data_IF_637932639149
#
_entry.id   IF_637932639149
#
_cell.length_a   1.000
_cell.length_b   1.000
_cell.length_c   1.000
_cell.angle_alpha   90.00
_cell.angle_beta   90.00
_cell.angle_gamma   90.00
#
_symmetry.space_group_name_H-M   'P 1'
#
loop_
_entity.id
_entity.type
_entity.pdbx_description
1 polymer ?
#
# COMPACT_ATOMS: atom_id res chain seq x y z
N UNK A 1 0.76 16.60 25.46
CA UNK A 1 0.47 15.61 24.87
C UNK A 1 -0.26 15.32 23.69
N UNK A 2 0.31 14.75 22.65
CA UNK A 2 -0.88 14.98 21.26
C UNK A 2 -1.37 13.87 21.11
N UNK A 3 -2.74 13.76 20.91
CA UNK A 3 -3.03 12.27 20.09
C UNK A 3 -2.54 11.91 18.87
N UNK A 4 -2.21 12.67 18.07
CA UNK A 4 -1.68 12.38 16.58
C UNK A 4 -0.57 13.00 16.25
N UNK A 5 0.53 12.08 16.00
CA UNK A 5 1.73 12.48 14.84
C UNK A 5 2.10 12.36 14.19
N UNK A 6 2.81 13.52 13.18
CA UNK A 6 3.29 13.31 11.73
C UNK A 6 3.81 13.02 11.47
N UNK A 7 4.97 12.51 10.91
CA UNK A 7 6.62 12.36 10.61
C UNK A 7 6.58 12.26 9.17
N UNK A 8 7.13 13.63 8.76
CA UNK A 8 7.13 13.86 7.79
C UNK A 8 7.56 12.92 6.14
N UNK A 9 8.71 12.62 7.05
CA UNK A 9 9.62 11.80 5.87
C UNK A 9 10.30 10.65 6.67
N UNK A 10 10.41 8.95 6.62
CA UNK A 10 11.30 7.99 7.55
C UNK A 10 12.28 7.51 6.81
N UNK A 11 13.18 8.15 6.87
CA UNK A 11 14.51 7.85 5.68
C UNK A 11 15.55 6.78 6.46
N UNK A 12 15.46 6.52 7.51
CA UNK A 12 16.46 6.11 8.45
C UNK A 12 15.43 5.09 9.74
N UNK A 13 16.66 4.48 10.67
CA UNK A 13 16.50 3.62 11.56
C UNK A 13 15.50 4.62 12.53
N UNK A 14 16.52 5.09 13.19
CA UNK A 14 16.04 5.96 14.44
C UNK A 14 14.81 6.74 14.10
N UNK A 15 14.55 7.20 12.78
CA UNK A 15 13.19 8.03 13.01
C UNK A 15 12.20 7.13 12.62
N UNK A 16 12.07 6.25 12.03
CA UNK A 16 11.28 4.65 12.01
C UNK A 16 10.58 4.30 13.91
N UNK A 17 12.12 4.12 14.16
CA UNK A 17 11.89 3.50 15.60
C UNK A 17 11.04 4.79 16.25
N UNK A 18 11.57 5.90 16.02
CA UNK A 18 10.62 6.80 17.06
C UNK A 18 8.84 6.64 17.21
N UNK A 19 8.82 6.83 15.47
CA UNK A 19 7.55 6.30 14.86
C UNK A 19 6.84 5.19 15.47
N UNK A 20 7.46 3.86 15.52
CA UNK A 20 7.09 2.33 16.12
C UNK A 20 6.73 3.16 18.08
N UNK A 21 7.55 3.69 18.64
CA UNK A 21 7.54 3.61 20.09
C UNK A 21 6.44 5.00 20.38
N UNK A 22 6.28 5.68 19.18
CA UNK A 22 4.73 6.73 19.75
C UNK A 22 3.54 6.03 19.64
N UNK A 23 3.63 5.26 18.20
CA UNK A 23 2.31 4.21 18.49
C UNK A 23 2.36 3.18 19.53
N UNK A 24 3.06 2.76 20.12
CA UNK A 24 3.13 1.30 21.35
C UNK A 24 2.61 2.53 22.18
N UNK A 25 2.90 3.68 22.41
CA UNK A 25 2.34 4.65 23.41
C UNK A 25 1.04 5.25 23.11
N UNK A 26 0.00 4.91 22.18
CA UNK A 26 -1.46 4.42 22.30
C UNK A 26 -1.42 6.13 21.21
N UNK A 27 -0.48 6.65 20.59
CA UNK A 27 -0.42 7.89 19.22
C UNK A 27 -0.89 7.43 18.21
N UNK A 28 -1.76 7.83 17.61
CA UNK A 28 -1.99 7.65 16.46
C UNK A 28 -0.86 8.24 15.51
N UNK A 29 -0.18 7.64 14.53
CA UNK A 29 1.06 8.41 13.61
C UNK A 29 0.88 8.01 12.52
N UNK A 30 0.95 8.70 11.89
CA UNK A 30 1.09 9.00 10.24
C UNK A 30 2.33 9.06 9.92
N UNK A 31 3.53 8.04 8.66
CA UNK A 31 4.58 8.58 8.32
C UNK A 31 4.89 8.12 6.93
N UNK A 32 5.40 9.31 5.89
CA UNK A 32 5.86 8.85 4.56
C UNK A 32 6.72 7.73 4.54
N UNK A 33 6.94 7.08 3.90
CA UNK A 33 8.05 6.65 2.38
C UNK A 33 8.29 6.51 1.65
N UNK A 34 9.33 6.47 0.96
CA UNK A 34 9.45 6.33 -0.49
C UNK A 34 9.27 4.49 -1.06
N UNK A 35 8.08 3.95 -1.57
CA UNK A 35 8.10 2.47 -2.32
C UNK A 35 7.36 2.60 -3.14
N UNK A 36 6.97 1.23 -4.16
CA UNK A 36 6.54 1.27 -5.03
C UNK A 36 5.12 0.69 -4.87
N UNK A 37 4.46 0.39 -3.91
CA UNK A 37 3.10 0.31 -3.58
C UNK A 37 3.32 -0.24 -1.81
N UNK A 38 1.84 -0.77 -1.31
CA UNK A 38 2.22 -1.60 -0.31
C UNK A 38 2.64 -2.44 0.21
N UNK A 39 2.82 -3.54 -0.53
CA UNK A 39 3.63 -4.29 -0.30
C UNK A 39 4.82 -4.22 0.03
N UNK A 40 5.33 -3.45 -1.08
CA UNK A 40 7.11 -2.81 -1.46
C UNK A 40 7.50 -2.00 -0.20
N UNK A 41 6.22 -1.37 0.65
CA UNK A 41 7.00 -0.92 1.58
C UNK A 41 7.18 -1.39 2.76
N UNK A 42 6.81 -2.77 3.06
CA UNK A 42 7.77 -3.88 3.90
C UNK A 42 9.02 -4.10 3.82
N UNK A 43 9.61 -4.12 2.30
CA UNK A 43 11.08 -4.40 2.19
C UNK A 43 11.42 -3.37 2.49
N UNK A 44 11.36 -2.19 2.03
CA UNK A 44 11.97 -0.83 1.93
C UNK A 44 11.98 -0.08 3.58
N UNK A 45 11.29 -0.27 4.86
CA UNK A 45 10.95 -0.42 6.32
C UNK A 45 12.34 -1.25 6.35
N UNK A 46 12.39 -2.96 6.34
CA UNK A 46 13.69 -3.34 6.61
C UNK A 46 14.85 -2.92 5.96
N UNK A 47 15.40 -2.58 4.82
CA UNK A 47 16.01 -1.93 4.16
C UNK A 47 16.72 -1.04 5.11
N UNK A 48 15.80 -0.48 6.06
CA UNK A 48 16.47 0.64 6.94
C UNK A 48 17.23 0.00 8.31
N UNK A 49 17.26 -1.54 8.49
CA UNK A 49 17.93 -2.05 9.57
C UNK A 49 18.51 -3.07 8.80
N UNK A 50 19.90 -3.24 10.18
CA UNK A 50 20.64 -4.88 9.72
C UNK A 50 19.75 -6.09 9.57
N UNK A 51 19.61 -7.11 8.88
CA UNK A 51 19.25 -7.73 8.51
C UNK A 51 18.88 -9.38 10.01
N UNK A 52 19.96 -8.67 11.23
CA UNK A 52 19.54 -9.40 12.47
C UNK A 52 18.26 -9.06 13.37
N UNK A 53 17.82 -7.68 12.28
CA UNK A 53 16.72 -7.39 13.21
C UNK A 53 15.07 -7.22 12.67
N UNK A 54 15.49 -7.67 11.10
CA UNK A 54 14.19 -7.97 10.36
C UNK A 54 13.14 -9.28 10.72
N UNK A 55 13.20 -9.88 11.82
CA UNK A 55 12.25 -10.51 12.31
C UNK A 55 11.52 -9.82 13.04
N UNK A 56 12.52 -8.94 14.15
CA UNK A 56 11.75 -8.04 15.20
C UNK A 56 11.08 -7.05 14.62
N UNK A 57 11.64 -6.45 13.33
CA UNK A 57 11.00 -5.06 12.81
C UNK A 57 9.87 -5.96 12.14
N UNK A 58 9.69 -6.86 11.61
CA UNK A 58 8.27 -7.42 10.86
C UNK A 58 7.66 -7.60 11.87
N UNK A 59 7.58 -7.79 12.76
CA UNK A 59 6.48 -7.91 14.48
C UNK A 59 6.03 -7.21 14.78
N UNK A 60 6.78 -5.97 14.82
CA UNK A 60 6.51 -4.43 15.47
C UNK A 60 5.87 -3.87 14.03
N UNK A 61 6.08 -3.92 13.16
CA UNK A 61 5.30 -3.66 12.08
C UNK A 61 3.76 -4.66 11.78
N UNK A 62 3.66 -5.91 12.39
CA UNK A 62 2.91 -6.74 11.98
C UNK A 62 1.48 -5.90 13.47
N UNK A 63 1.85 -5.96 14.44
CA UNK A 63 1.42 -5.49 15.57
C UNK A 63 1.05 -3.72 15.61
N UNK A 64 1.73 -3.16 15.39
CA UNK A 64 1.23 -1.60 15.04
C UNK A 64 0.86 -0.89 14.33
N UNK A 65 1.34 -1.09 12.87
CA UNK A 65 0.82 -0.49 11.77
C UNK A 65 -0.29 -0.80 11.53
N UNK A 66 -1.17 0.27 11.05
CA UNK A 66 -3.16 0.20 10.61
C UNK A 66 -3.04 -0.04 9.76
N UNK A 67 -2.10 0.73 8.24
CA UNK A 67 -2.27 0.60 7.03
C UNK A 67 -1.10 1.14 6.22
N UNK A 68 -1.11 0.61 5.08
CA UNK A 68 -0.17 1.24 3.97
C UNK A 68 -0.93 1.61 2.88
N UNK A 69 -0.84 2.92 2.71
CA UNK A 69 -1.51 3.74 1.63
C UNK A 69 -0.26 3.89 0.16
N UNK A 70 -0.68 3.49 -0.68
CA UNK A 70 0.52 3.70 -1.68
C UNK A 70 -0.16 4.88 -2.92
N UNK A 71 0.54 5.70 -3.05
CA UNK A 71 -0.08 6.87 -3.85
C UNK A 71 0.74 6.88 -5.32
N UNK A 72 0.02 7.27 -6.62
CA UNK A 72 0.89 8.06 -7.62
C UNK A 72 -0.13 9.28 -8.17
N UNK A 73 0.40 10.41 -8.51
CA UNK A 73 -0.41 11.36 -9.50
C UNK A 73 -0.62 11.18 -10.74
N UNK A 74 -1.28 11.10 -11.29
CA UNK A 74 -1.57 10.99 -13.03
C UNK A 74 -2.16 12.14 -12.98
N UNK A 75 -1.87 12.99 -14.58
CA UNK A 75 -2.22 14.16 -15.54
C UNK A 75 -3.70 13.67 -15.83
N UNK A 76 -4.79 14.13 -15.23
CA UNK A 76 -6.31 14.16 -15.90
C UNK A 76 -6.30 14.36 -17.57
N UNK A 77 -7.20 13.98 -18.23
CA UNK A 77 -7.59 14.35 -19.42
C UNK A 77 -8.89 15.50 -19.15
N UNK A 78 -9.39 16.04 -18.11
CA UNK A 78 -9.84 16.95 -17.80
C UNK A 78 -9.44 18.10 -17.04
N UNK A 79 -9.79 19.40 -17.39
CA UNK A 79 -8.84 20.40 -16.68
C UNK A 79 -8.99 20.34 -15.80
N UNK A 80 -10.05 20.62 -14.28
CA UNK A 80 -10.12 20.33 -13.35
C UNK A 80 -10.63 19.04 -12.80
N UNK A 81 -10.38 18.04 -11.51
CA UNK A 81 -8.92 18.76 -11.11
C UNK A 81 -7.53 18.35 -12.07
N UNK A 82 -6.65 18.97 -12.00
CA UNK A 82 -5.50 18.65 -13.45
C UNK A 82 -4.52 17.39 -12.99
N UNK A 83 -4.74 17.17 -11.72
CA UNK A 83 -4.55 15.33 -11.51
C UNK A 83 -5.26 15.15 -10.42
N UNK A 84 -5.18 13.36 -10.52
CA UNK A 84 -6.06 12.55 -9.58
C UNK A 84 -4.68 11.58 -9.03
N UNK A 85 -5.14 11.59 -7.51
CA UNK A 85 -4.40 10.35 -6.89
C UNK A 85 -5.04 9.41 -7.04
N UNK A 86 -3.67 8.40 -7.78
CA UNK A 86 -4.24 7.00 -8.07
C UNK A 86 -3.67 6.21 -6.78
N UNK A 87 -4.87 5.39 -5.85
CA UNK A 87 -4.58 4.70 -5.02
C UNK A 87 -4.45 3.23 -4.48
N UNK A 88 -3.43 2.55 -3.96
CA UNK A 88 -3.14 1.29 -3.19
C UNK A 88 -3.45 1.60 -1.84
N UNK A 89 -4.51 0.47 -1.01
CA UNK A 89 -4.90 0.67 0.39
C UNK A 89 -4.66 -1.05 1.14
N UNK A 90 -3.63 -0.83 1.90
CA UNK A 90 -3.59 -2.22 2.32
C UNK A 90 -3.78 -2.06 4.04
N UNK A 91 -4.94 -2.71 4.80
CA UNK A 91 -5.22 -2.93 5.81
C UNK A 91 -3.91 -3.89 6.74
N UNK A 92 -3.85 -3.71 7.82
CA UNK A 92 -3.54 -4.81 8.85
C UNK A 92 -4.61 -5.43 9.35
N UNK A 93 -5.08 -6.58 8.80
CA UNK A 93 -5.65 -7.50 9.59
C UNK A 93 -5.59 -8.63 9.43
N UNK A 94 -5.62 -9.42 9.86
CA UNK A 94 -4.85 -10.83 10.55
C UNK A 94 -4.64 -11.71 9.76
N UNK A 95 -5.24 -11.78 8.25
CA UNK A 95 -4.20 -12.22 7.09
C UNK A 95 -3.08 -11.50 6.68
N UNK A 96 -3.06 -9.91 6.68
CA UNK A 96 -1.99 -9.19 6.44
C UNK A 96 -0.60 -9.28 7.27
N UNK A 97 -1.14 -9.52 8.37
CA UNK A 97 -0.09 -9.18 10.10
C UNK A 97 0.67 -10.88 9.82
N UNK A 98 -0.25 -11.66 9.90
CA UNK A 98 0.50 -13.17 9.14
C UNK A 98 1.35 -12.93 8.23
N UNK A 99 1.05 -12.64 6.98
CA UNK A 99 1.98 -12.73 6.02
C UNK A 99 3.33 -12.12 6.71
N UNK A 100 3.26 -10.83 6.92
CA UNK A 100 4.10 -10.08 7.43
C UNK A 100 5.05 -10.62 8.13
N UNK A 101 4.38 -10.55 9.21
CA UNK A 101 5.13 -12.07 10.33
C UNK A 101 6.25 -12.95 9.60
N UNK A 102 5.62 -13.69 8.63
CA UNK A 102 5.96 -15.14 8.44
C UNK A 102 6.86 -14.95 6.97
N UNK A 103 7.03 -13.56 6.58
CA UNK A 103 8.22 -12.92 5.59
C UNK A 103 7.57 -13.48 4.13
N UNK A 104 6.38 -13.42 4.44
CA UNK A 104 5.50 -14.14 2.95
C UNK A 104 5.17 -12.68 2.18
N UNK A 105 5.57 -11.77 2.18
CA UNK A 105 5.26 -10.52 1.40
C UNK A 105 5.09 -10.32 -0.07
N UNK A 106 5.39 -11.86 -0.88
CA UNK A 106 4.66 -12.27 -2.21
C UNK A 106 3.33 -12.41 -2.21
N UNK A 107 2.71 -12.43 -1.15
CA UNK A 107 1.29 -13.08 -0.86
C UNK A 107 0.74 -12.07 -0.21
N UNK A 108 1.08 -10.93 -0.59
CA UNK A 108 0.00 -9.39 0.26
C UNK A 108 -0.79 -9.06 -1.10
N UNK A 109 -0.10 -8.79 -2.53
CA UNK A 109 -1.21 -8.38 -3.32
C UNK A 109 -2.31 -9.54 -3.47
N UNK A 110 -2.02 -11.02 -3.27
CA UNK A 110 -3.54 -11.69 -3.36
C UNK A 110 -4.49 -11.29 -2.35
N UNK A 111 -4.05 -10.98 -0.51
CA UNK A 111 -4.74 -10.64 0.39
C UNK A 111 -5.35 -9.27 0.13
N UNK A 112 -4.64 -8.35 -0.51
CA UNK A 112 -5.20 -6.88 -0.91
C UNK A 112 -6.88 -7.02 -1.38
N UNK A 113 -6.83 -8.35 -3.18
CA UNK A 113 -7.70 -8.57 -3.43
C UNK A 113 -8.47 -9.01 -2.94
N UNK A 114 -8.56 -10.10 -2.03
CA UNK A 114 -9.95 -10.63 -1.00
C UNK A 114 -10.04 -9.44 0.10
N UNK A 115 -9.48 -8.74 0.71
CA UNK A 115 -9.51 -7.91 1.59
C UNK A 115 -10.43 -6.27 0.98
N UNK A 116 -11.53 -6.67 -0.10
CA UNK A 116 -11.46 -5.62 -0.77
C UNK A 116 -12.79 -5.24 -0.10
N UNK A 117 -13.68 -5.85 0.41
CA UNK A 117 -15.15 -5.82 1.31
C UNK A 117 -14.52 -5.13 2.85
N UNK A 118 -12.79 -5.18 3.20
CA UNK A 118 -12.80 -4.12 4.13
C UNK A 118 -12.36 -2.89 3.96
N UNK A 119 -12.06 -2.59 2.46
CA UNK A 119 -11.73 -1.46 2.40
C UNK A 119 -10.24 -1.30 1.66
N UNK A 120 -9.53 -2.66 1.25
CA UNK A 120 -8.60 -2.65 0.73
C UNK A 120 -8.73 -2.32 -0.83
N UNK A 121 -7.95 -1.99 -1.75
CA UNK A 121 -7.53 -1.82 -3.02
C UNK A 121 -6.27 -2.03 -3.45
N UNK A 122 -6.44 -2.29 -4.52
CA UNK A 122 -4.65 -2.72 -5.71
C UNK A 122 -5.32 -1.63 -6.22
N UNK A 123 -3.81 -1.22 -7.01
CA UNK A 123 -3.52 -0.22 -7.71
C UNK A 123 -4.67 0.23 -9.40
N UNK A 124 -4.53 -1.30 -9.71
CA UNK A 124 -5.52 -1.40 -10.84
C UNK A 124 -7.11 -1.10 -10.90
N UNK A 125 -7.60 -1.02 -9.36
CA UNK A 125 -9.03 -0.73 -9.20
C UNK A 125 -9.38 0.74 -9.07
N UNK A 126 -8.03 1.28 -8.78
CA UNK A 126 -7.74 2.76 -8.60
C UNK A 126 -7.84 3.19 -9.70
N UNK A 127 -7.28 2.40 -10.85
CA UNK A 127 -6.98 3.00 -12.24
C UNK A 127 -8.23 2.80 -12.98
N UNK A 128 -8.91 1.78 -12.74
CA UNK A 128 -10.29 0.88 -13.25
C UNK A 128 -11.30 2.19 -12.88
N UNK A 129 -11.21 2.66 -12.12
CA UNK A 129 -12.29 3.11 -11.48
C UNK A 129 -12.59 4.85 -12.27
N UNK A 130 -11.28 5.56 -12.55
CA UNK A 130 -10.66 6.74 -12.79
C UNK A 130 -11.00 6.58 -14.51
N UNK A 131 -10.47 5.46 -15.24
CA UNK A 131 -10.94 5.41 -16.79
C UNK A 131 -12.41 5.32 -16.96
N UNK A 132 -12.92 4.85 -16.14
CA UNK A 132 -14.83 4.58 -16.24
C UNK A 132 -15.25 6.35 -16.44
N UNK A 133 -14.46 6.71 -15.35
CA UNK A 133 -15.36 7.86 -15.09
C UNK A 133 -14.71 8.96 -16.07
N UNK A 134 -13.82 8.76 -16.93
CA UNK A 134 -13.28 9.31 -17.82
C UNK A 134 -12.25 10.77 -17.04
N UNK A 135 -11.84 10.11 -15.86
CA UNK A 135 -10.70 11.50 -15.73
C UNK A 135 -9.22 10.93 -16.32
N UNK A 136 -9.10 9.41 -16.77
CA UNK A 136 -7.50 9.42 -17.28
C UNK A 136 -7.46 8.68 -18.40
N UNK A 137 -6.88 8.83 -19.17
CA UNK A 137 -6.80 8.08 -20.42
C UNK A 137 -5.79 6.54 -20.58
N UNK A 138 -6.74 5.87 -20.82
CA UNK A 138 -6.35 4.05 -20.73
C UNK A 138 -4.33 4.36 -21.06
N UNK A 139 -4.06 5.15 -22.36
CA UNK A 139 -2.47 5.07 -22.32
C UNK A 139 -1.90 5.45 -20.87
N UNK A 140 -2.17 6.40 -20.18
CA UNK A 140 -1.61 7.01 -19.24
C UNK A 140 -1.86 5.97 -18.34
N UNK A 141 -2.95 5.17 -17.91
CA UNK A 141 -3.27 4.09 -16.52
C UNK A 141 -2.16 2.93 -17.11
N UNK A 142 -1.90 2.74 -18.53
CA UNK A 142 -1.28 1.14 -18.84
C UNK A 142 0.35 1.49 -18.53
N UNK A 143 0.70 2.57 -18.63
CA UNK A 143 2.26 3.40 -18.01
C UNK A 143 3.07 2.79 -16.83
N UNK A 144 1.31 3.19 -15.74
CA UNK A 144 1.24 2.90 -14.17
C UNK A 144 1.41 2.04 -13.76
N UNK A 145 0.12 1.48 -14.25
CA UNK A 145 -0.52 -0.10 -14.00
C UNK A 145 0.81 -1.02 -13.31
N UNK A 146 0.97 -1.64 -12.39
CA UNK A 146 1.71 -2.64 -11.72
C UNK A 146 1.81 -3.99 -12.88
N UNK A 147 0.32 -4.14 -13.14
CA UNK A 147 -0.43 -5.66 -14.18
C UNK A 147 -1.37 -5.04 -15.07
N UNK A 148 -0.77 -4.38 -16.43
CA UNK A 148 -1.02 -4.03 -17.82
C UNK A 148 -1.95 -5.13 -18.29
N UNK A 149 -1.90 -6.39 -18.14
CA UNK A 149 -2.51 -7.73 -18.69
C UNK A 149 -4.40 -7.55 -17.61
N UNK A 150 -3.79 -7.78 -16.18
CA UNK A 150 -4.84 -7.33 -15.59
C UNK A 150 -5.95 -6.33 -15.44
N UNK A 151 -5.40 -5.27 -15.56
CA UNK A 151 -6.43 -4.04 -15.60
C UNK A 151 -7.08 -4.04 -17.60
N UNK A 152 -6.12 -4.55 -18.36
CA UNK A 152 -7.03 -5.35 -19.61
C UNK A 152 -8.35 -6.06 -19.95
N UNK A 153 -8.03 -7.14 -18.44
CA UNK A 153 -8.97 -7.96 -18.62
C UNK A 153 -9.95 -7.14 -17.91
N UNK A 154 -9.79 -6.09 -16.52
CA UNK A 154 -10.93 -5.74 -16.01
C UNK A 154 -11.55 -4.68 -16.61
N UNK A 155 -11.22 -4.22 -17.80
CA UNK A 155 -11.77 -2.87 -18.47
C UNK A 155 -12.43 -4.07 -19.71
N UNK A 156 -12.58 -4.96 -19.58
CA UNK A 156 -13.07 -6.22 -20.70
C UNK A 156 -14.41 -6.93 -19.74
N UNK A 157 -14.71 -6.25 -18.65
CA UNK A 157 -15.41 -6.64 -18.08
C UNK A 157 -15.64 -8.37 -17.19
N UNK A 158 -14.11 -8.86 -17.67
CA UNK A 158 -13.16 -10.21 -17.27
C UNK A 158 -12.92 -10.13 -15.79
N UNK A 159 -13.34 -10.76 -14.52
CA UNK A 159 -12.78 -10.97 -13.41
C UNK A 159 -11.31 -11.43 -13.15
N UNK A 160 -10.45 -10.67 -12.48
CA UNK A 160 -9.39 -11.79 -12.04
C UNK A 160 -9.51 -12.29 -10.79
N UNK A 161 -9.55 -13.92 -10.49
CA UNK A 161 -9.73 -14.28 -9.42
C UNK A 161 -8.11 -14.06 -8.91
N UNK A 162 -8.21 -14.03 -7.40
CA UNK A 162 -7.18 -14.05 -6.76
C UNK A 162 -6.80 -15.19 -6.60
N UNK A 163 -5.19 -15.32 -6.54
CA UNK A 163 -4.55 -16.41 -6.50
C UNK A 163 -4.93 -17.16 -4.79
N UNK A 164 -5.30 -18.75 -4.97
CA UNK A 164 -5.27 -18.68 -3.41
C UNK A 164 -4.08 -18.53 -2.64
N UNK A 165 -4.34 -18.33 -1.34
CA UNK A 165 -3.17 -17.92 -0.62
C UNK A 165 -2.91 -18.67 0.65
N UNK A 166 -3.11 -19.84 0.48
CA UNK A 166 -3.10 -21.00 0.89
C UNK A 166 -1.98 -21.74 0.82
#
# INVERSE_FOLDING_TARGET
>A
DPDIMLVGEMRDQETFETAIHAAETGHLVFGTIHASGAPGTISRILDLFPASMHSAIRASIAMNMRAIVGQKLLKTIVDVPGRVPIVEIMTFNPTVRKLVMENQDEKLPAAIRIGKDEGMQVFNDSLHDFIEREYISRAAAFEVSPNVEELKMTLKGIQVKAAAIL
#
